data_IF_173406814858
#
_entry.id   IF_173406814858
#
_cell.length_a   1.000
_cell.length_b   1.000
_cell.length_c   1.000
_cell.angle_alpha   90.00
_cell.angle_beta   90.00
_cell.angle_gamma   90.00
#
_symmetry.space_group_name_H-M   'P 1'
#
loop_
_entity.id
_entity.type
_entity.pdbx_description
1 polymer ?
#
# COMPACT_ATOMS: atom_id res chain seq x y z
N UNK A 1 -66.64 16.37 -2.51
CA UNK A 1 -65.79 16.85 -1.81
C UNK A 1 -64.37 15.90 -2.35
N UNK A 2 -63.48 16.28 -2.71
CA UNK A 2 -62.52 15.41 -3.23
C UNK A 2 -61.43 15.69 -2.66
N UNK A 3 -60.62 15.08 -1.60
CA UNK A 3 -59.67 15.17 -0.44
C UNK A 3 -58.74 14.71 -1.16
N UNK A 4 -57.84 15.90 -1.67
CA UNK A 4 -56.59 15.45 -2.40
C UNK A 4 -55.66 15.43 -1.24
N UNK A 5 -54.58 14.36 -0.90
CA UNK A 5 -53.54 14.47 0.00
C UNK A 5 -52.67 14.68 -0.96
N UNK A 6 -51.75 15.51 -0.23
CA UNK A 6 -50.38 15.52 -0.60
C UNK A 6 -49.39 14.78 -0.26
N UNK A 7 -49.10 14.28 -0.96
CA UNK A 7 -48.40 12.69 -1.11
C UNK A 7 -47.15 13.33 -0.61
N UNK A 8 -46.04 13.17 0.54
CA UNK A 8 -45.23 13.90 1.23
C UNK A 8 -43.91 14.33 0.82
N UNK A 9 -43.33 15.75 0.58
CA UNK A 9 -42.70 16.50 0.64
C UNK A 9 -41.14 16.03 1.02
N UNK A 10 -41.18 14.56 2.15
CA UNK A 10 -40.29 14.10 3.21
C UNK A 10 -39.52 12.88 1.74
N UNK A 11 -39.79 12.86 0.77
CA UNK A 11 -38.67 11.46 0.56
C UNK A 11 -37.81 11.68 -0.34
N UNK A 12 -37.63 13.26 -0.87
CA UNK A 12 -36.49 13.47 -2.40
C UNK A 12 -35.34 13.03 -1.75
N UNK A 13 -35.16 13.74 -0.19
CA UNK A 13 -33.87 13.90 0.20
C UNK A 13 -33.01 12.66 0.42
N UNK A 14 -34.21 11.50 0.99
CA UNK A 14 -33.84 10.05 1.57
C UNK A 14 -33.42 9.58 0.45
N UNK A 15 -34.46 9.88 -1.14
CA UNK A 15 -34.01 8.95 -1.78
C UNK A 15 -32.36 9.04 -2.69
N UNK A 16 -31.88 10.26 -2.06
CA UNK A 16 -30.34 11.33 -3.01
C UNK A 16 -29.59 10.81 -2.42
N UNK A 17 -29.98 10.73 -0.64
CA UNK A 17 -28.88 10.06 0.00
C UNK A 17 -28.75 8.77 -0.23
N UNK A 18 -29.92 7.78 -0.34
CA UNK A 18 -29.90 6.00 -0.78
C UNK A 18 -28.78 6.24 -2.12
N UNK A 19 -29.03 7.02 -2.90
CA UNK A 19 -28.55 6.72 -3.67
C UNK A 19 -27.34 7.12 -4.43
N UNK A 20 -26.75 8.11 -3.51
CA UNK A 20 -25.46 8.64 -3.04
C UNK A 20 -24.28 7.53 -1.92
N UNK A 21 -25.36 7.10 -1.06
CA UNK A 21 -24.71 6.21 0.02
C UNK A 21 -24.60 4.70 -1.14
N UNK A 22 -25.30 4.33 -1.94
CA UNK A 22 -25.25 3.00 -2.85
C UNK A 22 -24.15 2.88 -3.68
N UNK A 23 -24.15 4.18 -4.22
CA UNK A 23 -22.91 4.35 -5.14
C UNK A 23 -21.09 4.50 -3.99
N UNK A 24 -21.30 5.34 -3.08
CA UNK A 24 -20.17 5.02 -1.89
C UNK A 24 -19.83 3.52 -1.78
N UNK A 25 -20.79 2.61 -1.51
CA UNK A 25 -20.82 1.26 -0.81
C UNK A 25 -20.30 0.47 -2.15
N UNK A 26 -20.70 0.76 -3.59
CA UNK A 26 -20.53 0.00 -4.29
C UNK A 26 -19.02 0.39 -4.62
N UNK A 27 -18.78 1.33 -4.74
CA UNK A 27 -17.53 1.70 -5.22
C UNK A 27 -16.56 0.92 -4.63
N UNK A 28 -16.63 0.95 -2.86
CA UNK A 28 -15.52 0.69 -1.99
C UNK A 28 -15.93 -0.74 -2.68
N UNK A 29 -16.77 -1.33 -2.44
CA UNK A 29 -16.76 -2.93 -2.42
C UNK A 29 -16.25 -3.26 -4.31
N UNK A 30 -16.26 -2.91 -5.10
CA UNK A 30 -15.37 -2.90 -6.09
C UNK A 30 -13.46 -2.65 -6.00
N UNK A 31 -12.94 -1.43 -5.40
CA UNK A 31 -12.30 -1.74 -5.07
C UNK A 31 -11.93 -2.48 -3.74
N UNK A 32 -12.39 -3.34 -3.22
CA UNK A 32 -12.33 -4.21 -2.25
C UNK A 32 -11.61 -5.26 -2.58
N UNK A 33 -12.89 -5.91 -3.95
CA UNK A 33 -12.81 -7.09 -5.11
C UNK A 33 -11.49 -6.64 -5.92
N UNK A 34 -11.06 -5.62 -6.54
CA UNK A 34 -9.78 -5.49 -6.97
C UNK A 34 -8.80 -5.78 -6.51
N UNK A 35 -8.69 -5.23 -4.70
CA UNK A 35 -7.56 -5.13 -4.18
C UNK A 35 -7.47 -6.64 -3.96
N UNK A 36 -8.39 -7.55 -3.48
CA UNK A 36 -8.78 -8.90 -2.84
C UNK A 36 -8.11 -10.17 -4.28
N UNK A 37 -8.46 -10.14 -5.80
CA UNK A 37 -7.95 -10.30 -6.21
C UNK A 37 -6.85 -10.12 -7.34
N UNK A 38 -6.09 -8.93 -6.77
CA UNK A 38 -4.66 -8.87 -7.14
C UNK A 38 -3.84 -9.50 -6.20
N UNK A 39 -4.33 -9.28 -5.00
CA UNK A 39 -3.71 -10.02 -3.94
C UNK A 39 -3.29 -11.87 -3.41
N UNK A 40 -4.70 -11.81 -4.04
CA UNK A 40 -4.97 -13.71 -4.54
C UNK A 40 -3.91 -13.63 -5.70
N UNK A 41 -3.85 -13.19 -6.67
CA UNK A 41 -2.97 -12.80 -8.19
C UNK A 41 -1.43 -12.93 -7.70
N UNK A 42 -1.55 -11.92 -6.87
CA UNK A 42 0.31 -11.65 -6.07
C UNK A 42 0.60 -12.86 -5.56
N UNK A 43 0.09 -13.89 -4.72
CA UNK A 43 0.19 -14.22 -3.89
C UNK A 43 0.48 -15.74 -4.40
N UNK A 44 -0.20 -16.15 -5.60
CA UNK A 44 -0.12 -17.36 -6.88
C UNK A 44 1.42 -16.95 -7.37
N UNK A 45 1.63 -15.74 -7.87
CA UNK A 45 2.67 -15.88 -8.75
C UNK A 45 3.90 -15.78 -7.62
N UNK A 46 3.62 -15.17 -6.80
CA UNK A 46 4.69 -15.45 -5.33
C UNK A 46 4.68 -17.29 -5.12
N UNK A 47 3.94 -18.13 -4.80
CA UNK A 47 4.35 -19.61 -4.83
C UNK A 47 4.94 -20.15 -5.89
N UNK A 48 4.58 -19.67 -7.41
CA UNK A 48 5.10 -20.41 -8.43
C UNK A 48 6.38 -19.71 -9.07
N UNK A 49 6.44 -18.55 -8.20
CA UNK A 49 7.92 -17.57 -8.41
C UNK A 49 8.86 -18.51 -7.49
N UNK A 50 8.32 -18.74 -5.93
CA UNK A 50 9.19 -19.61 -4.96
C UNK A 50 9.63 -20.96 -5.29
N UNK A 51 8.59 -21.74 -5.94
CA UNK A 51 8.98 -22.85 -6.61
C UNK A 51 10.07 -23.27 -7.48
N UNK A 52 9.91 -22.26 -8.31
CA UNK A 52 10.71 -22.09 -9.25
C UNK A 52 11.83 -21.33 -9.10
N UNK A 53 12.03 -20.35 -8.01
CA UNK A 53 13.01 -19.90 -7.50
C UNK A 53 13.80 -20.56 -6.70
N UNK A 54 13.34 -21.57 -5.98
CA UNK A 54 13.67 -22.30 -5.24
C UNK A 54 14.64 -23.24 -5.70
N UNK A 55 14.01 -24.15 -6.72
CA UNK A 55 15.14 -25.19 -8.19
C UNK A 55 16.39 -24.57 -8.34
N UNK A 56 16.36 -23.00 -8.56
CA UNK A 56 17.10 -22.15 -9.04
C UNK A 56 18.32 -21.41 -7.69
N UNK A 57 17.90 -21.50 -6.29
CA UNK A 57 18.09 -20.96 -5.44
C UNK A 57 19.27 -22.19 -4.71
N UNK A 58 18.54 -23.59 -5.08
CA UNK A 58 19.76 -24.64 -5.13
C UNK A 58 21.37 -24.56 -5.67
N UNK A 59 20.94 -23.88 -6.69
CA UNK A 59 22.26 -23.58 -7.47
C UNK A 59 23.01 -22.10 -7.35
N UNK A 60 22.05 -21.23 -6.82
CA UNK A 60 22.88 -20.03 -7.11
C UNK A 60 23.20 -19.40 -5.02
N UNK A 61 22.96 -20.97 -4.38
CA UNK A 61 23.39 -20.37 -2.92
C UNK A 61 24.72 -20.14 -2.90
N UNK A 62 25.64 -19.44 -3.28
CA UNK A 62 26.92 -19.53 -3.17
C UNK A 62 27.03 -18.42 -3.19
N UNK A 63 26.27 -17.31 -3.49
CA UNK A 63 26.68 -15.64 -3.25
C UNK A 63 25.53 -14.91 -3.40
N UNK A 64 24.56 -15.02 -2.14
CA UNK A 64 24.06 -14.05 -1.77
C UNK A 64 24.24 -12.49 -1.50
N UNK A 65 24.03 -11.96 -2.57
CA UNK A 65 24.79 -10.72 -2.56
C UNK A 65 23.61 -9.44 -1.90
N UNK A 66 23.47 -9.18 -1.00
CA UNK A 66 22.49 -8.65 0.10
C UNK A 66 22.93 -7.37 -0.46
N UNK A 67 21.74 -6.66 -0.98
CA UNK A 67 21.52 -5.00 -1.09
C UNK A 67 21.39 -4.47 -0.27
N UNK A 68 22.30 -2.86 -0.36
CA UNK A 68 21.62 -2.35 0.64
C UNK A 68 20.88 -1.13 0.00
N UNK A 69 19.73 -0.36 1.21
CA UNK A 69 19.02 0.46 0.70
C UNK A 69 19.15 1.97 1.25
N UNK A 70 19.64 2.62 0.68
CA UNK A 70 20.02 4.44 0.81
C UNK A 70 18.88 5.10 0.77
N UNK A 71 18.67 6.14 2.16
CA UNK A 71 17.60 7.06 2.01
C UNK A 71 18.05 8.55 2.59
N UNK A 72 18.48 9.62 1.82
CA UNK A 72 18.75 10.60 1.65
C UNK A 72 17.92 11.66 2.49
N UNK A 73 18.28 11.83 3.48
CA UNK A 73 17.51 12.92 4.18
C UNK A 73 17.76 14.34 4.25
N UNK A 74 16.98 15.46 4.38
CA UNK A 74 17.33 16.67 4.84
C UNK A 74 17.07 16.88 5.87
N UNK A 75 17.02 17.87 6.62
CA UNK A 75 16.80 18.34 8.09
C UNK A 75 15.19 19.54 8.24
N UNK A 76 14.51 18.80 7.39
CA UNK A 76 12.77 19.36 6.91
C UNK A 76 11.99 18.56 8.22
N UNK A 77 10.98 18.75 8.69
CA UNK A 77 10.28 17.91 9.27
C UNK A 77 9.15 17.10 8.82
N UNK A 78 9.13 17.53 7.51
CA UNK A 78 8.66 16.29 6.04
C UNK A 78 9.14 15.23 5.90
N UNK A 79 10.51 15.47 5.94
CA UNK A 79 11.47 14.73 4.87
C UNK A 79 11.81 13.53 6.65
N UNK A 80 11.99 14.13 7.81
CA UNK A 80 11.72 13.02 8.90
C UNK A 80 11.03 12.27 9.38
N UNK A 81 9.68 12.45 9.28
CA UNK A 81 8.65 11.84 9.03
C UNK A 81 8.35 10.89 7.70
N UNK A 82 8.72 11.23 6.34
CA UNK A 82 9.24 10.30 5.31
C UNK A 82 9.98 9.40 5.77
N UNK A 83 11.16 9.96 6.08
CA UNK A 83 11.87 8.77 6.56
C UNK A 83 11.65 7.63 7.84
N UNK A 84 10.93 7.92 8.84
CA UNK A 84 10.30 7.39 9.83
C UNK A 84 9.17 6.15 9.20
N UNK A 85 8.47 6.54 7.99
CA UNK A 85 7.71 5.85 7.69
C UNK A 85 8.50 4.73 6.20
N UNK A 86 9.47 4.93 5.76
CA UNK A 86 10.19 4.43 4.52
C UNK A 86 10.83 3.47 5.91
N UNK A 87 11.72 3.76 7.04
CA UNK A 87 12.11 3.15 7.79
C UNK A 87 11.52 2.04 8.23
N UNK A 88 9.91 2.30 8.72
CA UNK A 88 9.13 1.30 9.49
C UNK A 88 9.28 0.12 7.96
N UNK A 89 8.53 0.51 6.76
CA UNK A 89 8.69 -0.62 5.49
C UNK A 89 10.16 -1.28 5.23
N UNK A 90 10.87 -0.84 5.42
CA UNK A 90 12.47 -1.34 5.90
C UNK A 90 12.64 -2.56 6.93
N UNK A 91 12.13 -2.11 7.88
CA UNK A 91 12.20 -3.66 8.82
C UNK A 91 11.00 -4.66 8.33
N UNK A 92 9.74 -4.19 7.98
CA UNK A 92 8.82 -4.95 7.68
C UNK A 92 9.71 -6.02 6.52
N UNK A 93 9.87 -5.20 5.67
CA UNK A 93 10.84 -6.39 4.67
C UNK A 93 12.35 -7.30 5.06
N UNK A 94 12.59 -6.40 6.01
CA UNK A 94 14.25 -7.11 6.01
C UNK A 94 13.67 -8.60 6.89
N UNK A 95 12.91 -8.50 8.02
CA UNK A 95 11.97 -9.42 8.35
C UNK A 95 11.44 -10.59 7.75
N UNK A 96 11.12 -10.49 6.54
CA UNK A 96 10.49 -11.35 6.07
C UNK A 96 11.15 -12.26 5.15
N UNK A 97 10.37 -13.52 5.16
CA UNK A 97 11.38 -14.85 4.43
C UNK A 97 11.53 -14.58 3.13
N UNK A 98 13.60 -14.85 2.89
CA UNK A 98 13.63 -14.91 1.22
C UNK A 98 14.00 -13.43 1.38
N UNK A 99 14.11 -12.56 1.71
CA UNK A 99 14.27 -11.15 1.82
C UNK A 99 15.85 -10.68 1.41
N UNK A 100 16.21 -10.28 0.25
CA UNK A 100 17.67 -10.15 -0.08
C UNK A 100 18.13 -8.55 0.63
N UNK A 101 17.63 -7.76 1.19
CA UNK A 101 17.68 -6.67 1.72
C UNK A 101 18.74 -7.05 3.37
N UNK A 102 19.88 -6.13 2.35
CA UNK A 102 21.38 -6.09 3.60
C UNK A 102 20.70 -4.76 4.36
N UNK A 103 21.87 -3.75 4.86
CA UNK A 103 22.01 -2.98 5.94
C UNK A 103 20.86 -1.94 5.33
N UNK A 104 20.32 -0.82 5.94
CA UNK A 104 19.94 0.62 5.49
C UNK A 104 21.35 1.32 6.21
N UNK A 105 21.41 2.01 4.60
CA UNK A 105 22.42 3.16 5.23
C UNK A 105 21.55 4.49 5.02
N UNK A 106 21.86 5.17 5.97
CA UNK A 106 21.18 6.72 6.39
C UNK A 106 21.90 7.91 5.76
N UNK A 107 21.86 8.37 4.90
CA UNK A 107 22.91 9.61 3.98
C UNK A 107 21.91 10.70 4.75
N UNK A 108 22.68 11.36 5.83
CA UNK A 108 21.82 12.91 6.01
C UNK A 108 22.90 14.27 5.54
N UNK A 109 21.66 14.69 4.63
CA UNK A 109 22.55 16.18 4.24
C UNK A 109 21.85 17.26 5.26
N UNK A 110 22.91 17.74 6.24
CA UNK A 110 22.80 18.81 6.52
C UNK A 110 22.49 20.09 5.31
N UNK A 111 21.16 20.87 5.42
CA UNK A 111 21.09 21.48 4.17
C UNK A 111 21.56 22.72 4.65
N UNK A 112 22.85 23.09 5.82
CA UNK A 112 23.49 24.57 5.83
C UNK A 112 23.75 25.04 4.72
N UNK A 113 23.23 25.19 3.70
CA UNK A 113 24.40 26.22 2.76
C UNK A 113 25.35 26.97 3.51
N UNK A 114 26.44 26.53 3.27
CA UNK A 114 27.94 27.43 3.67
C UNK A 114 27.58 28.70 2.56
N UNK A 115 26.96 29.71 3.69
CA UNK A 115 27.41 31.57 2.83
C UNK A 115 28.68 31.88 3.28
#
# INVERSE_FOLDING_TARGET
MIRRQDIGKGFPLFFLLLAFGSFIATYNLVAMVIHYRRRESVNQLRVDNFASGMLKIGRLRVQRQLFHVAATAIDAAYSRWQCRIMYYWYKEMKHGEGSEVGGFTRVLHSGKLIA
#
